data_IF_528856768299
#
_entry.id   IF_528856768299
#
_cell.length_a   1.000
_cell.length_b   1.000
_cell.length_c   1.000
_cell.angle_alpha   90.00
_cell.angle_beta   90.00
_cell.angle_gamma   90.00
#
_symmetry.space_group_name_H-M   'P 1'
#
loop_
_entity.id
_entity.type
_entity.pdbx_description
1 polymer ?
#
# COMPACT_ATOMS: atom_id res chain seq x y z
N UNK A 1 5.18 18.53 -6.88
CA UNK A 1 4.41 19.09 -8.55
C UNK A 1 3.36 17.95 -8.86
N UNK A 2 1.95 18.50 -7.96
CA UNK A 2 0.82 17.20 -8.10
C UNK A 2 0.51 17.47 -9.66
N UNK A 3 0.51 16.81 -10.77
CA UNK A 3 0.30 16.81 -11.95
C UNK A 3 -1.49 16.35 -11.40
N UNK A 4 -2.25 17.47 -11.91
CA UNK A 4 -3.51 17.38 -12.12
C UNK A 4 -4.12 16.14 -13.17
N UNK A 5 -4.59 14.81 -12.80
CA UNK A 5 -5.20 13.91 -13.37
C UNK A 5 -6.73 14.64 -14.06
N UNK A 6 -6.58 14.74 -15.28
CA UNK A 6 -7.88 15.07 -15.87
C UNK A 6 -7.85 14.25 -17.28
N UNK A 7 -8.46 12.97 -16.69
CA UNK A 7 -9.04 12.13 -17.62
C UNK A 7 -10.27 11.50 -17.23
N UNK A 8 -11.56 11.94 -17.57
CA UNK A 8 -12.84 12.08 -16.88
C UNK A 8 -12.68 10.60 -18.29
N UNK A 9 -13.21 9.26 -17.90
CA UNK A 9 -13.11 8.66 -19.19
C UNK A 9 -14.82 8.39 -18.36
N UNK A 10 -15.29 9.15 -19.91
CA UNK A 10 -16.51 9.03 -20.01
C UNK A 10 -17.60 7.84 -20.00
N UNK A 11 -17.89 7.37 -19.28
CA UNK A 11 -18.69 5.76 -19.50
C UNK A 11 -19.79 5.82 -20.64
N UNK A 12 -19.53 5.81 -21.75
CA UNK A 12 -20.73 5.73 -22.79
C UNK A 12 -22.02 5.01 -22.58
N UNK A 13 -22.04 3.83 -21.74
CA UNK A 13 -22.85 2.99 -21.44
C UNK A 13 -22.70 2.68 -20.22
N UNK A 14 -24.23 2.54 -19.71
CA UNK A 14 -24.67 2.15 -18.17
C UNK A 14 -24.25 1.53 -17.23
N UNK A 15 -22.83 0.82 -17.94
CA UNK A 15 -21.98 -0.77 -17.87
C UNK A 15 -21.06 -0.13 -16.56
N UNK A 16 -21.65 -0.81 -14.99
CA UNK A 16 -20.82 -0.52 -14.16
C UNK A 16 -19.36 -1.43 -14.18
N UNK A 17 -18.73 -0.38 -13.42
CA UNK A 17 -17.18 -0.91 -13.61
C UNK A 17 -16.60 -1.50 -12.88
N UNK A 18 -16.21 -2.94 -12.71
CA UNK A 18 -16.13 -4.19 -11.89
C UNK A 18 -14.60 -4.26 -11.27
N UNK A 19 -14.97 -4.24 -9.76
CA UNK A 19 -13.51 -4.10 -8.95
C UNK A 19 -13.34 -5.91 -8.63
N UNK A 20 -12.51 -6.25 -8.27
CA UNK A 20 -11.93 -7.53 -7.38
C UNK A 20 -10.95 -6.98 -6.63
N UNK A 21 -11.36 -6.67 -5.18
CA UNK A 21 -10.36 -6.58 -4.03
C UNK A 21 -10.22 -7.50 -3.31
N UNK A 22 -8.91 -8.27 -3.71
CA UNK A 22 -8.66 -9.77 -3.08
C UNK A 22 -7.75 -9.37 -1.65
N UNK A 23 -7.94 -9.40 -0.92
CA UNK A 23 -7.41 -9.78 0.43
C UNK A 23 -6.18 -10.82 0.32
N UNK A 24 -5.12 -11.44 1.41
CA UNK A 24 -4.29 -12.25 1.22
C UNK A 24 -3.96 -12.51 3.07
N UNK A 25 -4.11 -13.79 2.81
CA UNK A 25 -3.85 -14.41 4.01
C UNK A 25 -2.18 -14.51 4.78
N UNK A 26 -1.83 -14.24 5.91
CA UNK A 26 -0.42 -13.88 5.75
C UNK A 26 -0.13 -15.50 6.13
N UNK A 27 0.96 -15.54 5.84
CA UNK A 27 1.73 -16.81 6.76
C UNK A 27 2.01 -16.45 8.09
N UNK A 28 1.60 -17.06 9.24
CA UNK A 28 2.40 -17.41 10.62
C UNK A 28 3.51 -16.48 10.80
N UNK A 29 4.58 -16.18 11.73
CA UNK A 29 5.17 -15.37 11.77
C UNK A 29 6.18 -14.93 10.96
N UNK A 30 5.04 -14.39 9.57
CA UNK A 30 6.19 -13.60 8.93
C UNK A 30 5.00 -12.21 9.16
N UNK A 31 5.81 -11.26 8.93
CA UNK A 31 4.71 -9.82 8.88
C UNK A 31 3.71 -9.43 7.57
N UNK A 32 2.97 -9.43 7.34
CA UNK A 32 2.10 -8.51 8.78
C UNK A 32 1.25 -9.57 9.54
N UNK A 33 1.76 -10.82 9.94
CA UNK A 33 0.74 -12.14 10.89
C UNK A 33 0.32 -11.84 12.00
N UNK A 34 0.38 -10.77 12.76
CA UNK A 34 -0.37 -10.10 13.89
C UNK A 34 -1.56 -9.67 13.48
N UNK A 35 -2.21 -10.09 14.35
CA UNK A 35 -3.74 -9.26 14.44
C UNK A 35 -3.99 -7.71 14.21
N UNK A 36 -2.80 -6.92 14.17
CA UNK A 36 -2.87 -5.83 14.32
C UNK A 36 -2.06 -5.44 12.62
N UNK A 37 -1.31 -6.01 12.44
CA UNK A 37 -0.47 -6.29 11.35
C UNK A 37 -1.65 -6.37 9.68
N UNK A 38 -2.97 -7.94 10.29
CA UNK A 38 -3.70 -8.33 9.45
C UNK A 38 -5.16 -7.36 9.12
N UNK A 39 -5.51 -6.49 10.57
CA UNK A 39 -6.34 -5.72 10.52
C UNK A 39 -5.89 -4.47 9.42
N UNK A 40 -4.79 -3.96 9.70
CA UNK A 40 -4.26 -3.01 8.47
C UNK A 40 -4.17 -3.10 7.30
N UNK A 41 -3.82 -4.85 6.67
CA UNK A 41 -3.61 -4.88 5.45
C UNK A 41 -4.69 -5.37 4.97
N UNK A 42 -6.13 -5.83 5.44
CA UNK A 42 -7.55 -6.14 5.27
C UNK A 42 -8.03 -4.76 4.83
N UNK A 43 -8.90 -5.00 3.31
CA UNK A 43 -9.70 -3.95 2.69
C UNK A 43 -11.07 -4.86 3.10
N UNK A 44 -12.01 -4.50 3.81
CA UNK A 44 -13.25 -4.33 4.18
C UNK A 44 -14.01 -3.77 3.43
N UNK A 45 -15.65 -4.76 3.78
CA UNK A 45 -16.59 -3.44 3.07
C UNK A 45 -16.75 -2.01 3.36
N UNK A 46 -16.54 -1.86 4.60
CA UNK A 46 -16.55 -0.47 5.85
C UNK A 46 -15.11 0.55 4.91
N UNK A 47 -14.25 -0.39 4.86
CA UNK A 47 -13.36 0.53 4.11
C UNK A 47 -13.63 1.17 3.01
N UNK A 48 -14.01 0.19 2.06
CA UNK A 48 -14.60 0.51 0.47
C UNK A 48 -15.21 1.89 0.68
N UNK A 49 -16.44 1.01 1.38
CA UNK A 49 -17.66 2.70 1.13
C UNK A 49 -17.12 3.43 1.70
N UNK A 50 -16.29 4.17 3.02
CA UNK A 50 -15.85 4.93 3.45
C UNK A 50 -15.28 5.57 2.35
N UNK A 51 -14.15 5.08 1.56
CA UNK A 51 -13.76 5.69 0.64
C UNK A 51 -14.15 6.57 0.01
N UNK A 52 -15.72 6.06 -0.32
CA UNK A 52 -16.64 7.18 -1.52
C UNK A 52 -17.77 7.54 -1.10
N UNK A 53 -17.53 8.26 0.66
CA UNK A 53 -18.61 8.71 1.40
C UNK A 53 -18.89 9.84 0.85
N UNK A 54 -18.29 10.67 0.27
CA UNK A 54 -18.06 12.04 -0.96
C UNK A 54 -17.77 12.03 -1.85
N UNK A 55 -17.98 10.61 -2.61
CA UNK A 55 -18.13 10.43 -3.99
C UNK A 55 -19.21 9.73 -4.40
N UNK A 56 -20.21 9.66 -4.36
CA UNK A 56 -21.39 9.07 -4.50
C UNK A 56 -21.69 8.57 -6.33
N UNK A 57 -21.79 9.69 -6.22
CA UNK A 57 -22.21 9.58 -8.12
C UNK A 57 -20.81 8.77 -9.10
N UNK A 58 -19.88 8.30 -8.01
CA UNK A 58 -18.58 7.46 -8.49
C UNK A 58 -18.96 6.48 -8.22
N UNK A 59 -19.19 6.35 -6.65
CA UNK A 59 -19.84 4.86 -6.35
C UNK A 59 -20.82 3.70 -7.16
N UNK A 60 -21.78 4.72 -7.59
CA UNK A 60 -22.58 4.35 -8.36
C UNK A 60 -22.67 3.33 -9.33
N UNK A 61 -21.51 3.74 -10.13
CA UNK A 61 -20.92 3.56 -11.38
C UNK A 61 -19.68 2.00 -10.95
N UNK A 62 -19.98 1.70 -9.79
CA UNK A 62 -18.83 0.32 -9.49
C UNK A 62 -20.02 -0.72 -8.80
N UNK A 63 -19.00 -1.65 -9.25
CA UNK A 63 -19.58 -2.67 -8.46
C UNK A 63 -18.27 -3.52 -8.08
N UNK A 64 -18.36 -4.11 -7.03
CA UNK A 64 -17.21 -4.50 -6.54
C UNK A 64 -17.70 -5.74 -5.58
N UNK A 65 -16.62 -6.97 -5.64
CA UNK A 65 -16.59 -8.44 -4.86
C UNK A 65 -14.74 -8.02 -4.39
N UNK A 66 -14.84 -8.58 -2.75
CA UNK A 66 -14.52 -8.98 -1.66
C UNK A 66 -13.94 -10.46 -1.39
N UNK A 67 -12.54 -10.78 -1.94
CA UNK A 67 -12.19 -12.10 -1.85
C UNK A 67 -10.81 -12.12 -1.25
N UNK A 68 -10.73 -13.47 -0.82
CA UNK A 68 -9.61 -13.88 0.23
C UNK A 68 -8.66 -14.50 -0.94
N UNK A 69 -7.23 -14.31 -0.80
CA UNK A 69 -6.22 -15.68 -1.65
C UNK A 69 -6.52 -15.79 -2.71
N UNK A 70 -6.81 -17.59 -3.28
CA UNK A 70 -6.92 -17.66 -4.66
C UNK A 70 -8.48 -18.23 -4.80
N UNK A 71 -9.07 -18.37 -3.70
CA UNK A 71 -10.11 -19.12 -3.77
C UNK A 71 -10.61 -18.96 -4.82
N UNK A 72 -11.42 -17.78 -5.14
CA UNK A 72 -12.60 -17.34 -6.43
C UNK A 72 -11.63 -16.80 -7.35
N UNK A 73 -10.13 -16.27 -7.60
CA UNK A 73 -9.62 -15.75 -8.01
C UNK A 73 -9.94 -15.37 -9.83
N UNK A 74 -9.75 -16.91 -10.17
CA UNK A 74 -10.05 -16.89 -11.40
C UNK A 74 -11.18 -16.55 -11.70
N UNK A 75 -12.02 -16.90 -11.33
CA UNK A 75 -13.72 -16.61 -11.87
C UNK A 75 -14.43 -15.18 -11.18
N UNK A 76 -13.38 -14.78 -10.55
CA UNK A 76 -13.72 -13.01 -10.53
C UNK A 76 -13.30 -12.31 -11.18
N UNK A 77 -12.16 -12.40 -11.52
CA UNK A 77 -11.03 -11.87 -12.53
C UNK A 77 -11.68 -12.08 -13.92
N UNK A 78 -12.30 -13.09 -14.69
CA UNK A 78 -12.75 -13.09 -15.57
C UNK A 78 -13.41 -12.04 -16.31
N UNK A 79 -14.27 -11.49 -15.13
CA UNK A 79 -15.28 -10.39 -15.80
C UNK A 79 -15.11 -8.97 -14.71
N UNK A 80 -13.74 -8.90 -13.74
CA UNK A 80 -12.94 -7.77 -13.17
C UNK A 80 -12.45 -6.78 -14.40
N UNK A 81 -12.57 -5.31 -14.46
CA UNK A 81 -11.91 -4.41 -14.92
C UNK A 81 -11.10 -3.97 -14.27
N UNK A 82 -10.73 -3.43 -13.15
CA UNK A 82 -9.61 -3.80 -12.02
C UNK A 82 -9.62 -4.35 -10.54
N UNK A 83 -8.45 -4.30 -10.37
CA UNK A 83 -7.97 -5.29 -9.46
C UNK A 83 -6.56 -4.80 -8.76
N UNK A 84 -7.63 -4.73 -6.96
CA UNK A 84 -7.27 -4.30 -5.70
C UNK A 84 -6.32 -5.10 -4.94
N UNK A 85 -5.55 -5.00 -5.12
CA UNK A 85 -4.28 -6.39 -3.90
C UNK A 85 -3.26 -5.99 -3.67
N UNK A 86 -2.40 -7.00 -2.58
CA UNK A 86 -1.17 -6.65 -2.09
C UNK A 86 -0.46 -7.09 -3.26
N UNK A 87 -0.85 -8.61 -3.12
CA UNK A 87 -0.16 -9.80 -4.05
C UNK A 87 -1.44 -10.69 -4.97
N UNK A 88 -0.98 -11.21 -6.01
CA UNK A 88 -1.63 -12.03 -7.02
C UNK A 88 -1.21 -12.68 -7.65
N UNK A 89 -1.73 -14.11 -7.99
CA UNK A 89 -0.97 -15.06 -9.19
C UNK A 89 -0.71 -14.73 -10.07
N UNK A 90 0.77 -14.30 -11.01
CA UNK A 90 1.05 -13.35 -12.34
C UNK A 90 0.81 -13.99 -13.03
N UNK A 91 0.98 -15.53 -13.26
CA UNK A 91 0.76 -16.47 -14.56
C UNK A 91 0.01 -16.52 -14.65
N UNK A 92 -0.13 -16.38 -16.39
CA UNK A 92 -1.46 -16.54 -16.81
C UNK A 92 -2.40 -15.40 -16.92
N UNK A 93 -2.28 -14.06 -15.72
CA UNK A 93 -3.57 -12.80 -15.77
C UNK A 93 -3.90 -12.36 -16.89
N UNK A 94 -3.28 -12.43 -17.89
CA UNK A 94 -3.83 -12.30 -19.71
C UNK A 94 -5.19 -12.94 -20.04
N UNK A 95 -4.60 -14.11 -19.53
CA UNK A 95 -5.50 -15.15 -19.99
C UNK A 95 -7.23 -15.63 -19.07
N UNK A 96 -6.62 -15.47 -17.72
CA UNK A 96 -7.70 -15.55 -16.88
C UNK A 96 -8.66 -14.01 -16.11
N UNK A 97 -7.80 -13.07 -16.48
CA UNK A 97 -8.57 -11.40 -16.57
C UNK A 97 -8.75 -10.62 -17.85
N UNK A 98 -9.30 -11.16 -18.90
CA UNK A 98 -9.28 -10.72 -20.31
C UNK A 98 -9.38 -9.45 -20.55
N UNK A 99 -10.53 -8.82 -19.32
CA UNK A 99 -10.98 -7.34 -19.43
C UNK A 99 -10.15 -6.25 -18.03
N UNK A 100 -9.33 -7.19 -17.61
CA UNK A 100 -8.43 -5.65 -17.45
C UNK A 100 -7.72 -4.83 -17.47
N UNK A 101 -7.68 -3.70 -17.31
CA UNK A 101 -7.26 -2.57 -17.48
C UNK A 101 -6.26 -1.74 -16.60
N UNK A 102 -6.57 -2.48 -15.11
CA UNK A 102 -6.18 -1.82 -13.74
C UNK A 102 -5.38 -2.32 -12.93
N UNK A 103 -4.26 -2.60 -12.15
CA UNK A 103 -4.10 -3.31 -11.12
C UNK A 103 -3.45 -2.10 -9.99
N UNK A 104 -3.98 -1.87 -9.03
CA UNK A 104 -3.87 -1.36 -7.61
C UNK A 104 -2.88 -2.12 -6.52
N UNK A 105 -1.75 -1.73 -6.43
CA UNK A 105 -1.05 -2.83 -5.70
C UNK A 105 -1.10 -1.99 -4.33
N UNK A 106 -1.87 -2.29 -3.37
CA UNK A 106 -1.61 -1.99 -1.81
C UNK A 106 -0.57 -1.57 -1.44
N UNK A 107 0.38 -2.40 -1.77
CA UNK A 107 1.83 -2.10 -1.15
C UNK A 107 2.44 -0.55 -1.49
N UNK A 108 3.45 0.20 -0.66
CA UNK A 108 4.30 0.69 -1.34
C UNK A 108 5.06 0.54 -2.86
N UNK A 109 5.38 -0.33 -2.53
CA UNK A 109 6.45 -1.01 -3.48
C UNK A 109 6.06 -1.96 -4.69
N UNK A 110 6.16 -2.86 -5.50
CA UNK A 110 5.53 -3.56 -6.29
C UNK A 110 7.05 -4.62 -6.84
N UNK A 111 8.03 -4.45 -6.33
CA UNK A 111 9.24 -5.04 -6.30
C UNK A 111 8.63 -6.99 -6.50
N UNK A 112 8.13 -7.12 -5.63
CA UNK A 112 7.32 -8.53 -5.00
C UNK A 112 6.81 -9.22 -6.35
N UNK A 113 6.18 -8.38 -7.54
CA UNK A 113 5.09 -8.91 -8.36
C UNK A 113 6.38 -9.04 -9.58
N UNK A 114 7.86 -9.00 -9.48
CA UNK A 114 8.90 -8.98 -10.28
C UNK A 114 9.23 -10.61 -11.02
N UNK A 115 9.69 -10.53 -11.92
CA UNK A 115 9.92 -9.81 -13.12
C UNK A 115 8.00 -9.41 -13.90
N UNK A 116 8.47 -8.36 -14.33
CA UNK A 116 7.30 -8.00 -15.46
C UNK A 116 6.40 -8.37 -16.39
N UNK A 117 6.79 -9.46 -16.83
CA UNK A 117 7.28 -10.26 -17.70
C UNK A 117 6.09 -10.84 -17.86
N UNK A 118 4.94 -10.55 -17.18
CA UNK A 118 3.18 -11.17 -17.17
C UNK A 118 2.52 -10.05 -17.68
N UNK A 119 3.06 -8.70 -17.59
CA UNK A 119 1.94 -7.71 -18.34
C UNK A 119 1.87 -7.83 -19.40
N UNK A 120 1.22 -6.66 -20.29
CA UNK A 120 0.26 -6.46 -21.50
C UNK A 120 0.17 -5.30 -21.77
N UNK A 121 -0.15 -4.85 -23.13
CA UNK A 121 -0.09 -3.82 -23.48
C UNK A 121 -1.50 -2.98 -23.07
N UNK A 122 -1.63 -2.13 -22.42
CA UNK A 122 -3.05 -1.25 -22.12
C UNK A 122 -3.65 -1.25 -20.37
N UNK A 123 -2.81 -2.31 -19.87
CA UNK A 123 -2.62 -2.85 -18.55
C UNK A 123 -2.09 -1.72 -17.69
N UNK A 124 -2.50 -1.02 -16.98
CA UNK A 124 -2.21 0.42 -15.72
C UNK A 124 -1.72 -0.42 -14.60
N UNK A 125 -0.41 -0.66 -13.95
CA UNK A 125 -0.60 -0.77 -12.65
C UNK A 125 0.06 0.55 -11.80
N UNK A 126 -0.34 0.86 -10.66
CA UNK A 126 -0.75 1.61 -9.50
C UNK A 126 0.09 1.02 -8.35
N UNK A 127 0.69 2.02 -7.57
CA UNK A 127 1.12 1.48 -6.28
C UNK A 127 0.53 2.41 -5.22
N UNK A 128 0.92 2.39 -3.67
CA UNK A 128 0.31 2.98 -2.86
C UNK A 128 1.91 3.71 -2.04
N UNK A 129 2.50 4.26 -3.35
CA UNK A 129 3.72 5.01 -2.82
C UNK A 129 3.70 6.23 -2.63
N UNK A 130 4.07 6.84 -1.22
CA UNK A 130 4.11 8.19 -0.23
C UNK A 130 3.28 7.59 0.66
N UNK A 131 2.52 6.81 1.09
CA UNK A 131 1.72 6.61 2.19
C UNK A 131 2.43 6.24 3.29
N UNK A 132 3.40 6.28 3.53
CA UNK A 132 4.07 6.29 4.61
C UNK A 132 5.23 7.55 4.85
N UNK A 133 5.11 8.47 3.89
CA UNK A 133 6.19 9.57 3.89
C UNK A 133 5.73 10.70 5.20
N UNK A 134 4.82 10.90 5.52
CA UNK A 134 4.68 11.76 6.84
C UNK A 134 5.44 11.17 7.82
N UNK A 135 5.11 9.48 8.16
CA UNK A 135 5.51 8.73 9.72
C UNK A 135 7.02 8.41 9.44
N UNK A 136 7.59 7.99 8.03
CA UNK A 136 9.11 7.87 7.98
C UNK A 136 9.71 9.24 8.00
N UNK A 137 9.29 10.52 7.37
CA UNK A 137 10.20 11.56 7.71
C UNK A 137 9.88 11.81 9.48
N UNK A 138 8.95 11.97 10.21
CA UNK A 138 8.84 11.79 11.57
C UNK A 138 9.72 11.09 12.27
N UNK A 139 9.64 9.61 11.72
CA UNK A 139 10.64 8.59 11.94
C UNK A 139 12.32 9.09 11.79
N UNK A 140 12.73 9.84 10.56
CA UNK A 140 13.91 9.89 10.14
C UNK A 140 14.33 11.20 11.46
N UNK A 141 13.51 12.04 11.44
CA UNK A 141 13.63 13.13 12.36
C UNK A 141 14.02 12.78 14.12
N UNK A 142 13.49 11.99 14.20
CA UNK A 142 13.69 11.90 15.58
C UNK A 142 14.79 10.60 15.69
N UNK A 143 15.19 10.03 15.13
CA UNK A 143 16.06 8.90 14.70
C UNK A 143 17.91 9.94 14.72
N UNK A 144 17.63 10.85 13.73
CA UNK A 144 19.01 12.13 14.09
C UNK A 144 18.70 13.03 15.29
N UNK A 145 17.96 13.61 15.99
CA UNK A 145 17.60 14.02 17.04
C UNK A 145 18.29 13.41 18.43
N UNK A 146 17.85 12.04 18.30
CA UNK A 146 18.15 10.66 19.13
C UNK A 146 19.42 10.65 18.90
N UNK A 147 20.22 10.23 17.72
CA UNK A 147 21.58 10.44 17.59
C UNK A 147 22.35 11.39 17.86
N UNK A 148 22.11 12.82 17.80
CA UNK A 148 22.80 13.80 18.28
C UNK A 148 23.02 14.21 19.22
N UNK A 149 21.86 13.69 19.85
CA UNK A 149 21.91 13.90 21.80
C UNK A 149 22.54 12.89 22.46
N UNK A 150 23.34 11.99 22.14
CA UNK A 150 23.56 10.83 22.12
C UNK A 150 22.82 9.59 23.16
N UNK A 151 21.13 9.80 22.89
CA UNK A 151 20.64 9.18 23.73
C UNK A 151 20.44 7.67 23.43
N UNK A 152 21.16 6.91 22.50
CA UNK A 152 21.76 4.88 22.76
C UNK A 152 22.80 5.32 23.62
N UNK A 153 24.00 6.17 23.96
CA UNK A 153 24.95 6.30 24.63
C UNK A 153 24.20 6.86 26.44
N UNK A 154 23.11 7.79 26.54
CA UNK A 154 22.49 7.59 27.59
C UNK A 154 22.07 6.47 28.33
N UNK A 155 20.99 6.16 27.27
CA UNK A 155 20.37 4.86 27.73
C UNK A 155 21.37 3.57 28.29
N UNK A 156 22.27 3.28 27.44
CA UNK A 156 23.20 2.11 27.66
C UNK A 156 24.11 2.94 29.24
N UNK A 157 24.28 4.04 29.40
CA UNK A 157 24.84 4.39 30.42
C UNK A 157 23.94 4.16 32.10
N UNK A 158 22.53 4.45 31.37
CA UNK A 158 21.84 4.78 32.99
C UNK A 158 21.36 3.36 32.99
N UNK A 159 21.29 2.01 31.95
CA UNK A 159 21.35 0.23 32.61
C UNK A 159 22.82 -0.03 33.02
N UNK A 160 23.82 0.56 32.88
CA UNK A 160 25.02 0.55 33.41
C UNK A 160 25.11 1.53 35.21
N UNK A 161 24.22 2.38 35.21
CA UNK A 161 23.87 2.57 36.44
C UNK A 161 25.39 3.81 36.58
N UNK A 162 25.82 4.52 35.43
CA UNK A 162 26.33 5.54 35.50
C UNK A 162 26.04 6.62 34.70
N UNK A 163 26.37 7.53 35.87
CA UNK A 163 26.27 9.30 35.12
C UNK A 163 27.23 10.00 34.59
N UNK A 164 27.22 10.14 33.47
CA UNK A 164 28.07 10.66 32.38
C UNK A 164 27.22 11.73 31.52
N UNK A 165 28.41 12.91 32.29
CA UNK A 165 27.61 13.82 31.50
C UNK A 165 28.07 14.39 29.77
N UNK A 166 27.08 13.94 28.92
CA UNK A 166 27.21 14.11 27.30
C UNK A 166 26.54 15.61 27.12
N UNK A 167 27.84 16.24 26.42
CA UNK A 167 27.14 17.46 25.49
C UNK A 167 26.76 17.20 23.80
N UNK A 168 26.01 18.08 23.69
CA UNK A 168 25.47 18.26 22.37
C UNK A 168 25.02 19.29 21.95
N UNK A 169 25.75 19.90 20.07
CA UNK A 169 24.57 21.12 19.70
C UNK A 169 23.64 21.02 19.38
N UNK A 170 23.26 21.94 19.01
CA UNK A 170 21.60 22.11 18.51
C UNK A 170 22.38 21.68 16.27
N UNK A 171 21.18 20.53 15.93
CA UNK A 171 21.24 19.97 14.60
C UNK A 171 20.85 21.37 13.73
N UNK A 172 20.84 22.37 14.31
CA UNK A 172 20.66 23.42 12.77
C UNK A 172 22.22 23.60 11.94
N UNK A 173 22.11 23.70 10.96
CA UNK A 173 23.55 23.47 9.99
C UNK A 173 24.62 22.56 10.24
N UNK A 174 24.28 21.32 10.49
CA UNK A 174 24.39 20.09 11.07
C UNK A 174 24.17 19.45 8.95
N UNK A 175 25.50 18.86 8.38
CA UNK A 175 25.21 17.72 7.64
C UNK A 175 24.67 16.52 7.74
N UNK A 176 23.69 16.37 7.23
CA UNK A 176 23.40 14.75 7.36
C UNK A 176 23.73 13.92 5.98
N UNK A 177 24.58 12.93 6.15
CA UNK A 177 24.97 11.74 4.82
C UNK A 177 24.29 10.41 5.14
#
# INVERSE_FOLDING_TARGET
>A
VYQKWKRVVILKDNKKIKIHIKNNHWRSGTFPSDLEGEKNFTITTSHFEKAFENQKEIREKIEYFIDWDEDNFNSSMSNSDILLTYDFPTSNIKKVAPKLKWIHCTAAGVEHLSPFSWTFDNLTITNSSGVHAKKAGEYGLMSILMLQNHIPQIITNQKDKKFISLFSNPIAGKKIV
#
